data_IF_145877420164
#
_entry.id   IF_145877420164
#
_cell.length_a   1.000
_cell.length_b   1.000
_cell.length_c   1.000
_cell.angle_alpha   90.00
_cell.angle_beta   90.00
_cell.angle_gamma   90.00
#
_symmetry.space_group_name_H-M   'P 1'
#
loop_
_entity.id
_entity.type
_entity.pdbx_description
1 polymer ?
#
# COMPACT_ATOMS: atom_id res chain seq x y z
N UNK A 1 15.47 -17.33 -25.96
CA UNK A 1 16.21 -18.71 -24.66
C UNK A 1 16.99 -19.29 -25.41
N UNK A 2 18.24 -19.35 -24.55
CA UNK A 2 19.39 -20.32 -24.37
C UNK A 2 19.11 -21.33 -24.10
N UNK A 3 19.66 -22.91 -24.85
CA UNK A 3 19.42 -24.20 -24.47
C UNK A 3 18.00 -24.51 -24.31
N UNK A 4 17.54 -24.85 -25.35
CA UNK A 4 15.56 -25.79 -25.16
C UNK A 4 15.55 -27.12 -25.12
N UNK A 5 17.21 -27.90 -25.14
CA UNK A 5 17.11 -29.08 -24.40
C UNK A 5 17.93 -29.40 -23.38
N UNK A 6 17.83 -29.98 -22.26
CA UNK A 6 18.45 -30.89 -21.11
C UNK A 6 18.45 -31.43 -20.84
N UNK A 7 20.12 -32.15 -20.64
CA UNK A 7 19.93 -33.26 -20.38
C UNK A 7 20.25 -34.06 -19.01
N UNK A 8 20.07 -35.11 -18.81
CA UNK A 8 20.42 -35.46 -17.23
C UNK A 8 20.97 -36.58 -17.53
N UNK A 9 22.42 -36.97 -17.26
CA UNK A 9 22.72 -37.76 -16.91
C UNK A 9 23.09 -39.12 -16.49
N UNK A 10 22.85 -40.44 -16.55
CA UNK A 10 22.11 -41.58 -16.06
C UNK A 10 22.77 -41.51 -14.84
N UNK A 11 22.03 -41.53 -13.51
CA UNK A 11 22.50 -41.65 -11.86
C UNK A 11 22.30 -40.33 -11.77
N UNK A 12 21.97 -39.33 -11.83
CA UNK A 12 21.94 -37.92 -11.45
C UNK A 12 20.55 -37.45 -11.44
N UNK A 13 19.90 -36.76 -10.63
CA UNK A 13 18.65 -35.91 -11.02
C UNK A 13 18.77 -34.98 -11.22
N UNK A 14 19.44 -34.06 -11.79
CA UNK A 14 20.09 -32.40 -11.91
C UNK A 14 20.63 -32.68 -13.32
N UNK A 15 20.47 -31.90 -14.14
CA UNK A 15 20.99 -31.29 -15.49
C UNK A 15 21.94 -30.24 -14.59
N UNK A 16 23.64 -30.74 -15.63
CA UNK A 16 24.68 -29.95 -15.40
C UNK A 16 24.41 -28.59 -16.01
N UNK A 17 23.72 -28.25 -16.87
CA UNK A 17 23.48 -27.11 -17.54
C UNK A 17 22.00 -26.44 -16.98
N UNK A 18 21.57 -24.80 -17.42
CA UNK A 18 20.68 -24.53 -16.92
C UNK A 18 19.83 -24.12 -18.69
N UNK A 19 18.53 -23.77 -18.17
CA UNK A 19 17.86 -22.78 -19.62
C UNK A 19 18.65 -21.31 -19.21
N UNK A 20 18.67 -20.91 -19.45
CA UNK A 20 19.27 -19.24 -19.68
C UNK A 20 18.01 -18.42 -20.00
N UNK A 21 17.60 -17.45 -19.61
CA UNK A 21 15.98 -16.48 -20.00
C UNK A 21 17.23 -15.34 -20.24
N UNK A 22 17.40 -14.58 -21.32
CA UNK A 22 17.55 -12.97 -21.09
C UNK A 22 16.30 -11.79 -21.69
N UNK A 23 16.40 -11.22 -21.14
CA UNK A 23 15.86 -9.81 -21.73
C UNK A 23 16.30 -9.10 -22.75
N UNK A 24 15.87 -9.34 -23.50
CA UNK A 24 16.80 -8.42 -24.78
C UNK A 24 16.29 -7.15 -25.34
N UNK A 25 14.57 -6.77 -24.64
CA UNK A 25 14.49 -5.58 -24.02
C UNK A 25 13.68 -5.05 -23.77
N UNK A 26 13.41 -4.00 -22.59
CA UNK A 26 12.75 -3.17 -22.03
C UNK A 26 11.84 -2.49 -22.54
N UNK A 27 11.78 -2.04 -23.55
CA UNK A 27 10.87 -0.93 -24.09
C UNK A 27 9.12 -1.45 -24.17
N UNK A 28 8.74 -2.74 -24.26
CA UNK A 28 7.53 -2.94 -24.46
C UNK A 28 6.99 -3.17 -22.71
N UNK A 29 7.63 -3.06 -21.62
CA UNK A 29 7.23 -3.50 -20.35
C UNK A 29 6.50 -2.17 -20.35
N UNK A 30 5.82 -2.25 -19.65
CA UNK A 30 4.82 -0.80 -19.30
C UNK A 30 4.66 -1.09 -17.65
N UNK A 31 4.82 0.52 -16.72
CA UNK A 31 4.95 0.36 -15.65
C UNK A 31 3.40 0.26 -14.98
N UNK A 32 3.92 -0.63 -13.70
CA UNK A 32 2.56 -0.99 -12.96
C UNK A 32 1.91 -2.64 -13.89
N UNK A 33 2.68 -3.09 -14.71
CA UNK A 33 2.17 -4.25 -15.71
C UNK A 33 2.82 -5.41 -15.19
N UNK A 34 2.07 -6.45 -14.63
CA UNK A 34 2.97 -7.57 -13.78
C UNK A 34 2.97 -8.65 -15.04
N UNK A 35 4.33 -9.25 -15.84
CA UNK A 35 4.03 -10.09 -16.85
C UNK A 35 4.38 -11.55 -16.95
N UNK A 36 3.44 -12.50 -17.00
CA UNK A 36 4.13 -13.66 -16.86
C UNK A 36 4.74 -14.74 -17.82
N UNK A 37 5.51 -15.41 -18.21
CA UNK A 37 5.90 -16.18 -19.10
C UNK A 37 6.09 -17.69 -18.50
N UNK A 38 5.27 -18.63 -18.87
CA UNK A 38 5.32 -19.42 -18.82
C UNK A 38 6.29 -20.48 -19.61
N UNK A 39 6.99 -21.13 -19.03
CA UNK A 39 8.20 -22.25 -19.28
C UNK A 39 7.81 -23.53 -19.47
N UNK A 40 7.15 -24.42 -20.21
CA UNK A 40 7.09 -25.43 -20.01
C UNK A 40 7.89 -26.81 -20.54
N UNK A 41 8.34 -27.89 -19.70
CA UNK A 41 8.81 -29.31 -20.82
C UNK A 41 7.59 -29.81 -21.41
N UNK A 42 8.41 -29.83 -22.49
CA UNK A 42 7.54 -30.21 -23.85
C UNK A 42 7.11 -31.88 -23.73
N UNK A 43 8.19 -32.54 -23.44
CA UNK A 43 8.69 -34.05 -23.77
C UNK A 43 10.02 -34.28 -23.10
N UNK A 44 10.04 -35.57 -23.26
CA UNK A 44 12.00 -36.06 -22.21
C UNK A 44 11.61 -37.55 -23.93
N UNK A 45 12.95 -37.28 -24.04
CA UNK A 45 13.43 -38.37 -24.72
C UNK A 45 13.29 -40.22 -24.60
N UNK A 46 13.49 -40.31 -23.22
CA UNK A 46 13.40 -41.31 -22.39
C UNK A 46 12.12 -42.24 -22.82
N UNK A 47 11.38 -43.17 -23.88
CA UNK A 47 10.39 -43.69 -23.65
C UNK A 47 9.43 -44.40 -22.43
N UNK A 48 10.53 -44.57 -21.28
CA UNK A 48 10.09 -45.31 -19.79
C UNK A 48 10.33 -43.64 -19.18
N UNK A 49 9.71 -42.72 -19.81
CA UNK A 49 9.78 -41.59 -18.44
C UNK A 49 8.95 -40.94 -19.25
N UNK A 50 7.61 -40.22 -17.95
CA UNK A 50 6.92 -39.20 -18.47
C UNK A 50 7.27 -37.92 -17.56
N UNK A 51 6.34 -36.72 -18.45
CA UNK A 51 6.34 -35.44 -17.32
C UNK A 51 5.22 -35.63 -16.54
N UNK A 52 5.25 -35.16 -15.58
CA UNK A 52 3.99 -34.70 -14.38
C UNK A 52 3.82 -33.79 -14.87
N UNK A 53 2.42 -33.42 -14.97
CA UNK A 53 1.61 -32.74 -15.62
C UNK A 53 1.49 -31.35 -14.52
N UNK A 54 1.24 -31.67 -13.08
CA UNK A 54 1.15 -31.16 -12.25
C UNK A 54 2.46 -30.02 -12.13
N UNK A 55 4.08 -30.30 -12.85
CA UNK A 55 4.87 -29.80 -12.27
C UNK A 55 5.83 -29.37 -14.02
N UNK A 56 4.84 -29.62 -14.54
CA UNK A 56 5.52 -29.46 -16.10
C UNK A 56 6.29 -27.60 -16.21
N UNK A 57 5.41 -27.30 -15.48
CA UNK A 57 5.78 -25.39 -15.92
C UNK A 57 5.75 -24.71 -15.26
N UNK A 58 6.62 -24.08 -15.49
CA UNK A 58 7.12 -23.33 -14.60
C UNK A 58 6.75 -21.64 -14.90
N UNK A 59 6.56 -20.18 -14.19
CA UNK A 59 5.61 -19.05 -14.32
C UNK A 59 7.04 -18.36 -13.89
N UNK A 60 7.24 -17.78 -15.10
CA UNK A 60 8.47 -16.48 -14.80
C UNK A 60 7.53 -14.93 -14.81
N UNK A 61 7.97 -14.48 -13.10
CA UNK A 61 6.92 -13.00 -13.15
C UNK A 61 8.16 -12.21 -13.82
N UNK A 62 7.53 -11.23 -14.35
CA UNK A 62 8.77 -10.42 -14.59
C UNK A 62 7.71 -8.90 -14.14
N UNK A 63 8.18 -7.93 -13.05
CA UNK A 63 7.92 -7.26 -12.94
C UNK A 63 8.49 -6.18 -13.77
N UNK A 64 8.35 -4.64 -13.57
CA UNK A 64 9.00 -3.17 -13.50
C UNK A 64 9.54 -3.01 -12.32
N UNK A 65 10.41 -2.53 -11.57
CA UNK A 65 10.77 -1.70 -10.63
C UNK A 65 10.35 -0.47 -10.99
N UNK A 66 9.91 -0.06 -10.03
CA UNK A 66 9.31 1.60 -10.13
C UNK A 66 10.15 2.08 -9.16
N UNK A 67 10.72 3.38 -9.77
CA UNK A 67 11.52 4.02 -8.86
C UNK A 67 11.10 5.64 -8.99
N UNK A 68 10.56 6.08 -7.47
CA UNK A 68 9.70 7.53 -7.71
C UNK A 68 10.21 8.33 -6.77
N UNK A 69 9.48 8.86 -5.79
CA UNK A 69 9.90 9.56 -4.78
C UNK A 69 8.97 9.50 -3.64
N UNK A 70 8.89 9.73 -2.33
CA UNK A 70 7.61 9.88 -1.46
C UNK A 70 7.74 11.31 -0.66
N UNK A 71 6.58 11.74 -0.10
CA UNK A 71 6.44 12.95 0.97
C UNK A 71 7.31 12.86 1.84
N UNK A 72 8.24 13.14 2.44
CA UNK A 72 8.87 13.32 3.89
C UNK A 72 7.59 13.95 4.74
N UNK A 73 7.55 13.58 5.77
CA UNK A 73 6.61 13.95 6.70
C UNK A 73 7.25 13.32 8.24
N UNK A 74 8.37 13.90 8.22
CA UNK A 74 9.23 13.37 9.18
C UNK A 74 9.04 14.41 10.76
N UNK A 75 8.77 15.77 10.12
CA UNK A 75 8.93 16.82 11.05
C UNK A 75 7.58 16.60 11.64
N UNK A 76 7.33 17.10 12.66
CA UNK A 76 6.04 16.96 13.78
C UNK A 76 5.63 18.67 12.71
N UNK A 77 4.23 18.14 12.85
CA UNK A 77 2.98 19.02 12.35
C UNK A 77 3.32 19.05 10.87
N UNK A 78 3.63 18.20 10.43
CA UNK A 78 4.04 17.98 8.63
C UNK A 78 2.82 17.12 8.39
N UNK A 79 1.89 17.43 7.89
CA UNK A 79 0.95 16.37 6.87
C UNK A 79 0.14 17.30 6.00
N UNK A 80 -1.10 16.53 5.61
CA UNK A 80 -1.79 16.79 4.07
C UNK A 80 -2.97 16.61 4.64
N UNK A 81 -3.83 17.33 4.10
CA UNK A 81 -5.26 17.57 4.53
C UNK A 81 -6.28 17.28 3.34
N UNK A 82 -7.38 16.48 3.22
CA UNK A 82 -7.99 16.42 1.70
C UNK A 82 -9.65 16.44 2.26
N UNK A 83 -9.98 17.21 1.42
CA UNK A 83 -11.79 17.67 1.55
C UNK A 83 -12.34 17.04 0.42
N UNK A 84 -12.98 15.82 1.49
CA UNK A 84 -14.18 14.51 0.56
C UNK A 84 -15.54 15.71 0.25
N UNK A 85 -16.05 16.20 1.12
CA UNK A 85 -16.92 17.61 0.69
C UNK A 85 -17.43 17.66 -0.29
N UNK A 86 -16.36 17.74 -1.67
CA UNK A 86 -16.56 18.21 -2.61
C UNK A 86 -17.57 17.01 -3.79
N UNK A 87 -18.40 17.26 -4.70
CA UNK A 87 -19.21 16.43 -5.98
C UNK A 87 -18.00 15.68 -6.40
N UNK A 88 -18.43 14.30 -6.05
CA UNK A 88 -17.77 13.21 -7.25
C UNK A 88 -18.76 11.92 -7.35
N UNK A 89 -18.34 11.33 -8.40
CA UNK A 89 -19.24 9.72 -8.28
C UNK A 89 -19.67 9.28 -7.27
N UNK A 90 -18.64 9.08 -6.25
CA UNK A 90 -18.59 8.40 -4.78
C UNK A 90 -19.62 9.81 -3.77
N UNK A 91 -20.55 8.67 -3.27
CA UNK A 91 -21.23 9.18 -1.87
C UNK A 91 -20.20 9.10 -0.58
N UNK A 92 -19.45 10.15 -0.67
CA UNK A 92 -18.37 10.18 0.13
C UNK A 92 -19.09 10.34 1.80
N UNK A 93 -19.82 11.00 1.65
CA UNK A 93 -20.57 10.43 3.37
C UNK A 93 -21.17 9.69 3.87
N UNK A 94 -21.48 8.72 3.12
CA UNK A 94 -22.20 7.22 3.48
C UNK A 94 -21.41 6.05 2.77
N UNK A 95 -19.90 5.73 2.62
CA UNK A 95 -19.70 4.90 1.81
C UNK A 95 -19.76 2.99 2.45
N UNK A 96 -20.44 2.06 2.15
CA UNK A 96 -20.86 1.12 2.59
C UNK A 96 -19.32 0.08 2.68
N UNK A 97 -18.80 0.24 1.91
CA UNK A 97 -16.83 -0.43 1.65
C UNK A 97 -15.99 0.59 1.69
N UNK A 98 -14.99 0.45 2.35
CA UNK A 98 -13.86 1.46 2.53
C UNK A 98 -12.74 0.41 2.23
N UNK A 99 -11.72 0.86 1.70
CA UNK A 99 -10.11 0.33 2.15
C UNK A 99 -9.30 1.89 2.37
N UNK A 100 -8.60 1.73 3.29
CA UNK A 100 -7.32 2.84 3.51
C UNK A 100 -6.44 2.23 3.09
N UNK A 101 -5.07 2.45 1.99
CA UNK A 101 -3.85 1.75 1.72
C UNK A 101 -3.02 3.01 1.60
N UNK A 102 -1.87 2.70 1.93
CA UNK A 102 -0.84 3.14 1.86
C UNK A 102 0.78 2.32 1.96
N UNK A 103 1.46 3.16 1.17
CA UNK A 103 2.80 2.94 1.71
C UNK A 103 3.66 3.81 2.10
N UNK A 104 4.37 3.06 3.36
CA UNK A 104 4.95 4.06 4.16
C UNK A 104 6.56 3.71 4.81
N UNK A 105 7.33 4.56 5.32
CA UNK A 105 8.31 4.06 6.22
C UNK A 105 8.61 4.90 6.97
N UNK A 106 8.50 4.20 8.25
CA UNK A 106 8.34 5.13 9.55
C UNK A 106 10.04 5.34 10.17
N UNK A 107 10.52 6.38 10.31
CA UNK A 107 11.95 6.91 9.96
C UNK A 107 12.03 6.19 11.73
N UNK A 108 11.57 6.34 12.68
CA UNK A 108 11.47 5.64 14.36
C UNK A 108 10.71 6.06 15.07
N UNK A 109 9.82 5.08 15.48
CA UNK A 109 8.99 5.39 16.08
C UNK A 109 9.32 5.34 17.53
N UNK A 110 9.82 6.05 18.38
CA UNK A 110 10.14 6.49 19.40
C UNK A 110 9.10 8.09 20.29
N UNK A 111 8.43 7.56 20.69
CA UNK A 111 7.41 8.57 21.60
C UNK A 111 8.17 9.83 22.35
N UNK A 112 7.92 10.76 21.70
CA UNK A 112 8.17 12.30 22.50
C UNK A 112 7.43 12.28 23.54
N UNK A 113 7.84 12.97 25.01
CA UNK A 113 6.82 13.11 26.09
C UNK A 113 4.73 13.73 25.08
N UNK A 114 4.28 12.64 25.72
CA UNK A 114 2.95 12.51 25.15
C UNK A 114 2.62 11.88 24.13
N UNK A 115 3.82 11.50 23.43
CA UNK A 115 2.90 11.07 21.97
C UNK A 115 2.97 9.66 22.13
N UNK A 116 2.21 8.89 21.31
CA UNK A 116 1.18 7.52 21.96
C UNK A 116 1.09 6.98 20.44
N UNK A 117 0.95 7.48 19.33
CA UNK A 117 0.94 7.06 18.31
C UNK A 117 0.98 7.64 16.98
N UNK A 118 1.90 7.10 16.07
CA UNK A 118 1.87 7.54 14.63
C UNK A 118 1.00 7.24 13.91
N UNK A 119 0.07 8.58 13.18
CA UNK A 119 -1.10 8.26 12.39
C UNK A 119 -0.76 7.89 10.84
N UNK A 120 -1.03 7.61 9.91
CA UNK A 120 -1.10 7.37 8.60
C UNK A 120 -2.13 8.30 8.00
N UNK A 121 -3.23 7.89 8.06
CA UNK A 121 -4.43 8.79 7.24
C UNK A 121 -5.35 8.15 7.91
N UNK A 122 -6.56 9.44 7.89
CA UNK A 122 -8.12 9.37 7.80
C UNK A 122 -9.08 10.48 8.72
N UNK A 123 -9.54 9.80 9.37
CA UNK A 123 -10.06 10.60 10.40
C UNK A 123 -10.27 10.18 11.96
N UNK A 124 -9.98 10.80 12.80
CA UNK A 124 -9.55 10.20 13.96
C UNK A 124 -11.54 10.54 14.52
N UNK A 125 -11.74 9.50 15.36
CA UNK A 125 -12.78 8.54 15.54
C UNK A 125 -13.76 8.36 15.04
N UNK A 126 -13.25 8.26 13.87
CA UNK A 126 -14.37 7.73 12.63
C UNK A 126 -13.54 6.54 11.78
N UNK A 127 -12.98 6.53 11.22
CA UNK A 127 -11.95 5.32 10.30
C UNK A 127 -10.24 6.31 10.28
N UNK A 128 -9.35 5.90 10.97
CA UNK A 128 -8.27 6.21 11.10
C UNK A 128 -7.13 5.13 11.57
N UNK A 129 -5.99 5.00 10.20
CA UNK A 129 -5.41 4.42 9.87
C UNK A 129 -3.64 4.69 10.70
N UNK A 130 -3.40 3.83 11.89
CA UNK A 130 -2.40 4.54 12.54
C UNK A 130 -1.68 3.65 13.72
N UNK A 131 -0.79 3.84 14.57
CA UNK A 131 0.12 2.93 14.71
C UNK A 131 -0.82 2.70 16.51
N UNK A 132 -0.60 1.64 17.18
CA UNK A 132 -0.53 1.93 18.36
C UNK A 132 0.58 0.86 19.16
N UNK A 133 0.55 1.28 20.66
CA UNK A 133 1.74 0.02 21.35
C UNK A 133 2.60 1.43 22.02
N UNK A 134 3.66 0.66 22.21
CA UNK A 134 4.80 1.13 22.85
C UNK A 134 6.55 0.95 23.04
N UNK A 135 7.67 1.61 23.14
CA UNK A 135 8.72 1.63 23.22
C UNK A 135 9.19 -0.07 23.82
N UNK A 136 8.02 -0.78 24.72
CA UNK A 136 8.97 -1.54 24.97
C UNK A 136 8.46 -3.21 24.38
N UNK A 137 7.35 -2.81 24.10
CA UNK A 137 6.47 -3.61 23.42
C UNK A 137 6.33 -3.76 21.60
N UNK A 138 6.98 -2.28 21.06
CA UNK A 138 6.67 -2.73 19.88
C UNK A 138 5.52 -1.37 19.44
N UNK A 139 5.40 -1.44 17.97
CA UNK A 139 5.14 -0.26 17.74
C UNK A 139 3.60 -1.20 16.08
N UNK A 140 2.39 -1.29 16.65
CA UNK A 140 1.32 -2.15 15.84
C UNK A 140 0.71 -1.43 14.81
N UNK A 141 0.32 -1.54 14.17
CA UNK A 141 -0.85 -1.27 12.61
C UNK A 141 -2.47 -1.48 13.91
N UNK A 142 -2.91 0.09 13.72
CA UNK A 142 -4.26 0.36 14.53
C UNK A 142 -5.41 0.73 13.36
N UNK A 143 -6.04 0.16 13.40
CA UNK A 143 -7.75 1.29 13.02
C UNK A 143 -8.14 1.57 14.07
N UNK A 144 -8.44 2.42 13.95
CA UNK A 144 -8.91 3.43 15.18
C UNK A 144 -10.37 4.25 14.85
N UNK A 145 -11.21 4.04 15.56
CA UNK A 145 -12.32 4.95 15.22
C UNK A 145 -13.52 3.58 15.16
N UNK A 146 -14.63 3.79 15.66
CA UNK A 146 -15.61 2.40 16.02
C UNK A 146 -14.66 1.83 17.29
N UNK A 147 -15.83 0.85 18.18
CA UNK A 147 -15.34 0.55 18.84
C UNK A 147 -15.88 -1.16 19.07
N UNK A 148 -14.60 -2.14 19.58
CA UNK A 148 -13.66 -1.75 19.56
C UNK A 148 -12.61 -1.20 18.56
N UNK A 149 -11.41 -0.80 18.40
CA UNK A 149 -10.33 -0.36 17.72
C UNK A 149 -9.57 -1.90 17.39
N UNK A 150 -9.23 -2.25 16.39
CA UNK A 150 -8.19 -2.94 15.92
C UNK A 150 -6.65 -2.86 16.00
N UNK A 151 -6.14 -4.00 16.51
CA UNK A 151 -4.07 -3.87 15.92
C UNK A 151 -3.95 -4.95 15.74
N UNK A 152 -3.42 -4.96 14.59
CA UNK A 152 -2.15 -5.84 13.89
C UNK A 152 -1.37 -6.87 15.20
N UNK A 153 -1.14 -8.56 14.49
CA UNK A 153 -1.10 -9.23 15.60
C UNK A 153 1.00 -8.84 15.68
N UNK A 154 1.75 -8.86 14.57
CA UNK A 154 3.14 -8.39 14.10
C UNK A 154 3.24 -7.01 14.54
N UNK A 155 4.11 -6.72 14.99
CA UNK A 155 4.97 -5.27 15.38
C UNK A 155 5.75 -4.69 13.68
N UNK A 156 5.37 -3.32 13.77
CA UNK A 156 6.25 -3.08 12.38
C UNK A 156 7.22 -2.19 12.96
N UNK A 157 8.26 -2.72 11.65
CA UNK A 157 9.49 -2.44 11.44
C UNK A 157 9.66 -0.96 11.53
N UNK A 158 11.10 -0.44 12.15
CA UNK A 158 11.50 1.04 11.39
C UNK A 158 12.13 0.94 10.63
N UNK A 159 12.31 2.12 10.17
CA UNK A 159 13.48 2.62 8.76
C UNK A 159 13.11 1.30 7.50
N UNK A 160 12.24 0.46 7.28
CA UNK A 160 11.66 -0.25 5.98
C UNK A 160 10.50 0.45 5.36
N UNK A 161 10.10 0.03 4.60
CA UNK A 161 9.15 0.12 3.64
C UNK A 161 7.87 -0.90 3.68
N UNK A 162 7.12 -0.50 4.35
CA UNK A 162 5.47 -1.23 4.74
C UNK A 162 4.66 -0.71 3.85
N UNK A 163 3.59 -1.72 3.08
CA UNK A 163 2.58 -1.26 2.71
C UNK A 163 1.32 -1.50 3.63
N UNK A 164 0.10 -0.47 4.40
CA UNK A 164 -0.49 -0.96 5.19
C UNK A 164 -1.80 -0.59 4.59
N UNK A 165 -2.93 -1.53 4.83
CA UNK A 165 -4.12 -1.53 4.82
C UNK A 165 -4.72 -1.35 6.31
N UNK A 166 -6.39 -0.96 5.95
CA UNK A 166 -7.59 -1.05 6.58
C UNK A 166 -8.62 -1.36 5.67
N UNK A 167 -9.37 -2.48 5.97
CA UNK A 167 -10.83 -2.37 5.27
C UNK A 167 -12.06 -2.32 6.13
N UNK A 168 -12.86 -1.81 5.74
CA UNK A 168 -14.35 -1.89 6.23
C UNK A 168 -15.18 -2.35 5.12
N UNK A 169 -15.62 -3.81 5.15
CA UNK A 169 -16.63 -4.60 4.32
C UNK A 169 -18.69 -4.34 4.94
N UNK A 170 -18.79 -3.51 4.80
CA UNK A 170 -20.53 -3.54 4.73
C UNK A 170 -21.35 -4.77 5.10
N UNK A 171 -21.15 -5.43 3.69
CA UNK A 171 -21.68 -6.73 3.61
C UNK A 171 -21.11 -7.78 4.62
N UNK A 172 -20.12 -7.86 4.93
CA UNK A 172 -19.56 -8.85 5.80
C UNK A 172 -20.14 -8.36 7.45
N UNK A 173 -19.89 -6.68 7.38
CA UNK A 173 -20.22 -6.27 8.69
C UNK A 173 -18.65 -6.45 9.76
N UNK A 174 -18.06 -6.64 8.83
CA UNK A 174 -16.52 -6.96 9.07
C UNK A 174 -15.29 -5.48 9.58
N UNK A 175 -14.73 -5.28 9.83
CA UNK A 175 -13.20 -4.77 9.91
C UNK A 175 -12.03 -5.26 9.48
N UNK A 176 -10.86 -4.64 8.85
CA UNK A 176 -9.93 -6.09 8.54
C UNK A 176 -8.70 -4.89 8.57
N UNK A 177 -7.45 -5.70 9.18
CA UNK A 177 -5.99 -5.02 8.95
C UNK A 177 -4.95 -5.57 8.25
N UNK A 178 -4.36 -5.25 7.32
CA UNK A 178 -3.42 -6.00 6.79
C UNK A 178 -1.98 -5.15 6.52
N UNK A 179 -0.97 -6.05 6.50
CA UNK A 179 1.14 -5.70 6.66
C UNK A 179 1.69 -6.16 5.40
N UNK A 180 1.51 -5.45 4.22
CA UNK A 180 2.50 -6.42 2.91
C UNK A 180 1.12 -7.35 2.29
N UNK A 181 -0.22 -6.81 2.69
CA UNK A 181 -1.05 -8.06 1.86
C UNK A 181 -1.28 -8.78 2.56
N UNK A 182 -0.77 -9.27 3.56
CA UNK A 182 -1.07 -9.84 4.86
C UNK A 182 -2.13 -9.72 5.84
N UNK A 183 -3.23 -10.66 6.04
CA UNK A 183 -4.46 -10.11 7.15
C UNK A 183 -3.45 -10.28 8.74
N UNK A 184 -3.55 -9.40 9.29
CA UNK A 184 -3.04 -8.78 10.44
C UNK A 184 -4.07 -9.05 11.60
N UNK A 185 -5.61 -8.79 11.07
CA UNK A 185 -6.64 -9.22 12.78
C UNK A 185 -7.73 -8.39 11.72
N UNK A 186 -8.91 -8.83 12.08
CA UNK A 186 -10.32 -9.11 11.42
C UNK A 186 -11.30 -8.85 13.25
N UNK A 187 -12.31 -8.05 12.86
CA UNK A 187 -13.21 -7.88 13.73
C UNK A 187 -14.73 -7.52 13.05
N UNK A 188 -15.83 -8.17 13.79
CA UNK A 188 -17.01 -7.46 13.79
C UNK A 188 -16.77 -5.80 13.78
N UNK A 189 -17.81 -5.41 12.79
CA UNK A 189 -17.92 -3.89 12.37
C UNK A 189 -19.66 -3.60 12.08
N UNK A 190 -20.47 -2.74 13.27
CA UNK A 190 -21.68 -2.49 12.54
C UNK A 190 -21.95 -1.41 12.21
N UNK A 191 -20.96 -0.91 11.82
CA UNK A 191 -20.88 1.30 12.10
C UNK A 191 -21.95 1.13 10.67
N UNK A 192 -21.92 0.70 9.76
CA UNK A 192 -22.88 0.63 8.63
C UNK A 192 -22.30 1.77 7.35
N UNK A 193 -21.66 2.81 7.38
CA UNK A 193 -21.23 3.46 6.53
C UNK A 193 -19.76 4.60 7.24
N UNK A 194 -19.04 4.55 6.42
CA UNK A 194 -17.80 5.10 6.68
C UNK A 194 -18.05 7.07 5.88
N UNK A 195 -18.03 8.07 6.68
CA UNK A 195 -17.91 9.59 6.41
C UNK A 195 -16.88 9.81 6.35
N UNK A 196 -16.07 10.26 5.29
CA UNK A 196 -14.90 10.65 4.67
C UNK A 196 -15.13 12.32 4.96
N UNK A 197 -15.95 12.55 4.60
CA UNK A 197 -16.54 14.28 5.33
C UNK A 197 -16.71 14.55 6.95
N UNK A 198 -16.53 13.40 7.69
CA UNK A 198 -16.66 14.11 9.06
C UNK A 198 -15.64 14.55 9.34
N UNK A 199 -16.43 15.70 10.61
CA UNK A 199 -14.86 16.59 11.27
C UNK A 199 -15.12 16.00 12.40
N UNK A 200 -13.76 15.80 12.94
CA UNK A 200 -13.67 15.64 14.71
C UNK A 200 -13.22 16.52 15.15
N UNK A 201 -14.56 16.68 16.05
CA UNK A 201 -14.35 18.00 17.39
C UNK A 201 -14.80 19.59 16.79
N UNK A 202 -14.49 20.68 17.36
CA UNK A 202 -15.01 22.15 16.71
C UNK A 202 -14.23 22.25 15.33
N UNK A 203 -13.24 22.00 14.75
CA UNK A 203 -12.90 22.39 13.61
C UNK A 203 -13.46 21.92 12.57
N UNK A 204 -14.68 22.68 11.87
CA UNK A 204 -15.69 22.50 10.72
C UNK A 204 -14.79 22.49 9.50
N UNK A 205 -13.22 22.49 9.75
CA UNK A 205 -12.08 22.46 8.67
C UNK A 205 -11.67 21.16 8.76
N UNK A 206 -11.43 20.15 9.83
CA UNK A 206 -11.16 19.00 9.85
C UNK A 206 -11.28 18.20 8.94
N UNK A 207 -10.68 18.07 8.49
CA UNK A 207 -10.56 17.03 6.95
C UNK A 207 -9.64 15.94 7.18
N UNK A 208 -9.83 15.07 6.35
CA UNK A 208 -9.26 13.79 5.70
C UNK A 208 -8.05 14.10 6.02
N UNK A 209 -6.83 13.62 6.72
CA UNK A 209 -5.16 13.74 6.94
C UNK A 209 -4.96 12.52 6.41
N UNK A 210 -3.44 12.79 5.93
CA UNK A 210 -2.09 11.96 5.80
C UNK A 210 -0.85 12.55 6.21
N UNK A 211 -0.72 11.94 7.34
CA UNK A 211 0.60 12.06 8.13
C UNK A 211 0.37 12.52 9.50
N UNK A 212 -0.78 12.35 10.05
CA UNK A 212 -1.27 13.31 11.05
C UNK A 212 -2.84 12.83 11.66
N UNK A 213 -3.21 12.85 12.83
CA UNK A 213 -4.35 12.93 13.33
C UNK A 213 -4.68 13.70 14.59
N UNK A 214 -6.20 14.53 14.95
CA UNK A 214 -6.38 14.98 15.63
C UNK A 214 -5.13 15.88 16.61
N UNK A 215 -4.44 15.77 16.62
CA UNK A 215 -2.85 16.81 16.90
C UNK A 215 -1.68 16.77 16.48
N UNK A 216 -1.17 17.71 16.62
CA UNK A 216 0.21 17.96 15.96
C UNK A 216 1.54 16.90 16.52
N UNK A 217 1.09 16.44 17.89
CA UNK A 217 1.53 15.28 18.24
C UNK A 217 1.81 13.90 18.01
N UNK A 218 1.19 13.71 16.84
CA UNK A 218 0.14 12.66 16.67
C UNK A 218 1.12 12.02 14.82
N UNK A 219 2.01 12.83 14.45
CA UNK A 219 2.54 12.63 12.75
C UNK A 219 3.18 12.04 13.10
N UNK A 220 3.52 11.32 11.73
CA UNK A 220 3.75 10.23 11.11
C UNK A 220 5.51 9.48 11.49
N UNK A 221 5.95 11.11 11.77
CA UNK A 221 7.15 10.25 11.56
C UNK A 221 8.17 9.86 10.54
N UNK A 222 7.94 9.90 9.38
CA UNK A 222 8.18 9.17 8.16
C UNK A 222 8.45 9.42 6.91
N UNK A 223 8.03 8.62 5.85
CA UNK A 223 7.53 8.84 4.10
C UNK A 223 6.31 8.15 4.07
N UNK A 224 6.03 8.88 3.03
CA UNK A 224 4.46 8.64 2.43
C UNK A 224 4.26 8.51 0.82
N UNK A 225 4.22 7.42 0.20
CA UNK A 225 3.95 6.98 -1.09
C UNK A 225 2.59 6.35 -1.22
N UNK A 226 2.16 6.23 -2.91
CA UNK A 226 1.03 5.44 -2.70
C UNK A 226 -0.17 5.65 -1.94
N UNK A 227 -0.70 6.63 -1.62
CA UNK A 227 -2.11 6.42 -0.70
C UNK A 227 -2.97 6.52 -1.62
N UNK A 228 -3.99 5.53 -1.18
CA UNK A 228 -5.51 5.27 -1.74
C UNK A 228 -6.31 5.30 -0.96
N UNK A 229 -7.47 5.88 -1.41
CA UNK A 229 -8.63 5.22 -0.70
C UNK A 229 -9.65 5.17 -1.70
N UNK A 230 -10.52 3.88 -1.40
CA UNK A 230 -11.07 3.09 -2.31
C UNK A 230 -12.84 2.90 -1.32
N UNK A 231 -13.89 3.07 -2.39
CA UNK A 231 -15.16 2.45 -1.98
C UNK A 231 -15.39 1.02 -2.44
N UNK A 232 -14.61 0.56 -2.03
CA UNK A 232 -14.65 -1.35 -2.08
C UNK A 232 -13.79 -1.59 -1.19
N UNK A 233 -14.11 -3.12 -0.13
CA UNK A 233 -13.15 -3.99 0.33
C UNK A 233 -12.23 -4.66 -0.81
N UNK A 234 -11.23 -4.23 -0.45
CA UNK A 234 -10.09 -4.64 -1.10
C UNK A 234 -10.22 -6.04 -0.90
N UNK A 235 -9.43 -6.84 -1.60
CA UNK A 235 -9.15 -8.46 -0.69
C UNK A 235 -7.74 -8.45 -0.66
N UNK A 236 -7.16 -9.15 0.02
CA UNK A 236 -5.66 -9.56 0.37
C UNK A 236 -4.80 -9.67 -1.03
N UNK A 237 -5.29 -10.36 -1.86
CA UNK A 237 -4.73 -10.52 -2.97
C UNK A 237 -4.15 -9.29 -3.92
N UNK A 238 -5.37 -8.57 -3.84
CA UNK A 238 -5.11 -6.85 -4.32
C UNK A 238 -4.61 -6.23 -3.81
N UNK A 239 -4.58 -6.13 -2.61
CA UNK A 239 -3.63 -5.49 -1.96
C UNK A 239 -2.05 -5.79 -1.78
N UNK A 240 -1.83 -7.31 -2.05
CA UNK A 240 -0.38 -7.51 -2.03
C UNK A 240 -0.24 -7.14 -4.13
N UNK A 241 -1.34 -7.41 -4.26
CA UNK A 241 -0.27 -7.41 -5.78
C UNK A 241 -0.03 -6.03 -6.36
N UNK A 242 -0.76 -4.95 -6.03
CA UNK A 242 -1.09 -3.64 -6.20
C UNK A 242 0.17 -2.74 -5.37
N UNK A 243 0.91 -2.86 -4.51
CA UNK A 243 1.51 -2.42 -4.28
C UNK A 243 2.10 -1.05 -4.70
N UNK A 244 2.91 -1.16 -5.63
CA UNK A 244 3.67 -0.20 -6.42
C UNK A 244 3.00 0.69 -6.78
N UNK A 245 1.92 0.46 -7.62
CA UNK A 245 1.19 0.98 -8.58
C UNK A 245 -0.76 0.49 -8.80
N UNK A 246 -1.40 1.40 -8.97
CA UNK A 246 -2.23 0.91 -9.59
C UNK A 246 -3.44 1.86 -10.63
N UNK A 247 -3.80 1.15 -12.02
CA UNK A 247 -4.52 2.57 -12.76
C UNK A 247 -5.47 3.05 -11.86
N UNK A 248 -5.02 4.91 -12.22
CA UNK A 248 -6.09 5.16 -11.79
C UNK A 248 -7.58 6.06 -11.91
N UNK A 249 -7.69 4.92 -13.24
CA UNK A 249 -9.05 4.95 -13.76
C UNK A 249 -10.43 3.90 -13.37
N UNK A 250 -9.43 2.64 -12.12
CA UNK A 250 -9.99 1.70 -11.81
C UNK A 250 -11.10 1.73 -10.91
N UNK A 251 -12.16 0.94 -10.91
CA UNK A 251 -13.79 1.04 -10.20
C UNK A 251 -13.34 0.98 -8.82
N UNK A 252 -14.43 2.25 -8.04
CA UNK A 252 -14.30 2.06 -6.82
C UNK A 252 -12.86 2.54 -6.25
N UNK A 253 -11.44 3.12 -6.99
CA UNK A 253 -11.16 4.45 -6.35
C UNK A 253 -11.33 6.10 -6.13
N UNK A 254 -11.64 5.98 -4.93
CA UNK A 254 -12.29 7.27 -4.31
C UNK A 254 -10.93 8.26 -4.88
N UNK A 255 -9.61 8.49 -4.20
CA UNK A 255 -8.71 9.01 -4.52
C UNK A 255 -7.69 8.27 -4.56
N UNK A 256 -5.81 8.97 -5.27
CA UNK A 256 -4.95 8.25 -4.73
C UNK A 256 -3.66 9.70 -5.16
N UNK A 257 -2.64 9.43 -4.55
CA UNK A 257 -1.34 9.99 -4.14
C UNK A 257 -0.09 9.38 -3.98
N UNK A 258 0.48 9.44 -5.25
CA UNK A 258 1.55 8.62 -5.37
C UNK A 258 2.73 9.72 -4.60
N UNK A 259 2.43 10.81 -4.43
CA UNK A 259 3.33 11.70 -3.51
C UNK A 259 5.05 11.45 -4.12
N UNK A 260 5.17 12.07 -5.43
CA UNK A 260 5.97 11.65 -5.98
C UNK A 260 6.71 13.13 -6.48
N UNK A 261 5.76 14.34 -6.06
CA UNK A 261 5.97 15.36 -7.12
C UNK A 261 4.68 16.32 -6.78
N UNK A 262 4.99 17.42 -6.44
CA UNK A 262 3.98 18.70 -6.22
C UNK A 262 2.96 18.65 -7.29
N UNK A 263 1.53 19.28 -7.03
CA UNK A 263 1.33 19.73 -8.53
C UNK A 263 1.72 20.97 -9.06
N UNK A 264 1.72 21.14 -10.41
CA UNK A 264 2.65 21.98 -11.10
C UNK A 264 2.23 23.21 -10.77
N UNK A 265 1.20 23.69 -10.40
CA UNK A 265 0.56 25.33 -10.51
C UNK A 265 0.65 25.62 -8.89
N UNK A 266 1.07 24.49 -8.15
CA UNK A 266 1.14 24.61 -6.38
C UNK A 266 2.38 23.73 -5.71
N UNK A 267 3.47 23.89 -5.47
CA UNK A 267 4.24 23.26 -4.74
C UNK A 267 3.84 22.92 -3.27
N UNK A 268 2.74 23.24 -3.14
CA UNK A 268 1.75 22.75 -1.29
C UNK A 268 0.76 21.48 -1.65
N UNK A 269 0.24 21.35 -2.79
CA UNK A 269 -0.78 20.54 -3.32
C UNK A 269 -0.29 19.45 -4.16
N UNK A 270 -0.47 18.42 -3.65
CA UNK A 270 -0.51 16.73 -4.65
C UNK A 270 -1.39 16.16 -5.13
N UNK A 271 -1.46 16.31 -6.53
CA UNK A 271 -2.67 15.83 -7.25
C UNK A 271 -3.35 14.78 -6.80
N UNK A 272 -4.46 14.56 -7.09
CA UNK A 272 -5.61 13.30 -7.14
C UNK A 272 -5.22 12.73 -8.15
N UNK A 273 -4.67 11.94 -8.28
CA UNK A 273 -4.74 10.95 -9.84
C UNK A 273 -5.84 10.55 -10.42
N UNK A 274 -6.90 10.24 -9.74
CA UNK A 274 -8.10 9.68 -10.08
C UNK A 274 -9.01 10.86 -10.76
N UNK A 275 -8.61 11.84 -10.90
CA UNK A 275 -9.69 12.83 -11.62
C UNK A 275 -10.52 13.74 -10.68
N UNK A 276 -11.11 13.09 -9.93
CA UNK A 276 -12.24 13.16 -8.75
C UNK A 276 -12.33 14.50 -8.04
N UNK A 277 -10.73 14.42 -8.25
CA UNK A 277 -10.37 16.20 -7.37
C UNK A 277 -10.13 16.20 -6.17
N UNK A 278 -9.78 15.25 -5.52
CA UNK A 278 -9.47 15.38 -3.41
C UNK A 278 -8.28 15.35 -3.28
N UNK A 279 -7.70 16.86 -4.43
CA UNK A 279 -6.19 16.68 -4.00
C UNK A 279 -6.22 17.09 -2.70
N UNK A 280 -4.25 16.31 -2.04
CA UNK A 280 -3.98 16.45 -0.94
C UNK A 280 -2.99 18.06 -0.90
N UNK A 281 -3.97 18.74 -0.04
CA UNK A 281 -2.92 19.71 0.44
C UNK A 281 -2.13 20.03 1.64
N UNK A 282 -0.48 20.19 1.60
CA UNK A 282 0.56 20.29 2.12
C UNK A 282 -0.16 21.27 3.48
N UNK A 283 -0.10 21.39 4.84
CA UNK A 283 -0.52 21.95 6.06
C UNK A 283 0.55 21.74 6.81
N UNK A 284 1.33 21.55 6.66
CA UNK A 284 2.59 21.75 7.60
C UNK A 284 3.23 23.37 7.47
N UNK A 285 4.37 23.04 8.69
CA UNK A 285 5.03 24.85 8.62
C UNK A 285 6.39 24.78 7.96
N UNK A 286 6.43 23.98 7.33
CA UNK A 286 7.55 24.38 6.51
C UNK A 286 7.45 24.40 4.34
N UNK A 287 7.81 23.92 4.07
CA UNK A 287 8.01 23.35 2.60
C UNK A 287 7.81 21.73 2.15
N UNK A 288 6.92 21.59 1.82
CA UNK A 288 6.63 19.74 1.27
C UNK A 288 7.88 19.51 0.45
N UNK A 289 8.70 18.63 1.27
CA UNK A 289 9.90 17.91 1.00
C UNK A 289 9.57 16.43 0.10
N UNK A 290 10.37 15.96 -0.34
CA UNK A 290 10.55 14.60 -0.94
C UNK A 290 11.75 14.04 -0.87
N UNK A 291 11.37 12.46 -1.14
CA UNK A 291 12.61 11.37 -0.63
C UNK A 291 13.11 10.83 -1.99
N UNK A 292 14.01 10.84 -2.78
CA UNK A 292 13.93 10.51 -3.94
C UNK A 292 14.50 9.21 -3.62
N UNK A 293 14.53 8.07 -5.08
CA UNK A 293 15.13 6.91 -5.68
C UNK A 293 14.12 5.79 -4.38
N UNK A 294 13.24 5.82 -4.55
CA UNK A 294 12.42 5.28 -3.53
C UNK A 294 11.59 3.96 -4.63
N UNK A 295 12.31 3.18 -4.11
CA UNK A 295 11.66 1.56 -5.42
C UNK A 295 10.59 0.99 -4.73
N UNK A 296 10.21 0.27 -5.88
CA UNK A 296 8.81 -0.43 -5.77
C UNK A 296 8.73 -1.37 -6.70
N UNK A 297 8.48 -2.99 -6.29
CA UNK A 297 8.46 -3.70 -5.00
C UNK A 297 10.33 -3.33 -4.24
N UNK A 298 10.42 -3.28 -2.91
CA UNK A 298 11.34 -2.50 -2.42
C UNK A 298 12.59 -4.34 -2.21
N UNK A 299 13.04 -4.55 -3.66
CA UNK A 299 13.88 -5.54 -3.50
C UNK A 299 14.88 -5.64 -3.04
N UNK A 300 15.61 -5.30 -1.49
CA UNK A 300 16.71 -5.43 -0.70
C UNK A 300 16.81 -7.39 -0.75
N UNK A 301 16.92 -7.75 -1.92
CA UNK A 301 16.85 -9.13 -1.85
C UNK A 301 18.53 -9.56 -0.78
N UNK A 302 18.34 -9.56 0.26
CA UNK A 302 19.83 -9.73 1.16
C UNK A 302 20.32 -11.66 1.09
#
# INVERSE_FOLDING_TARGET
MENTSLIIENGKSISSEGVRLSIISRELLKEGTTYVLPVSIVGVSDKNLSVIEGSRTIYIVINQVIITQAADLSNRGEYFKVDFRKESKYNTAALTNVTFEARVRFKKMTPTSGKWCFSVMGLEENFCLRTAGSNTEGWKLQLSGGSPAIDSRDVLPNDKWVHLACVYDGSQGKKFIYVNGELQGELPDTRGTVDLTYAYGQDANAAFYIGQSAADDRYMNGYVSEARVWAVARSAADLKNNVCWVDPLTDGLVAYWRFNEPAEDNAKVVTDLTGNGYNATFAGWGNLRFVEGVRCPDNTAE
#
